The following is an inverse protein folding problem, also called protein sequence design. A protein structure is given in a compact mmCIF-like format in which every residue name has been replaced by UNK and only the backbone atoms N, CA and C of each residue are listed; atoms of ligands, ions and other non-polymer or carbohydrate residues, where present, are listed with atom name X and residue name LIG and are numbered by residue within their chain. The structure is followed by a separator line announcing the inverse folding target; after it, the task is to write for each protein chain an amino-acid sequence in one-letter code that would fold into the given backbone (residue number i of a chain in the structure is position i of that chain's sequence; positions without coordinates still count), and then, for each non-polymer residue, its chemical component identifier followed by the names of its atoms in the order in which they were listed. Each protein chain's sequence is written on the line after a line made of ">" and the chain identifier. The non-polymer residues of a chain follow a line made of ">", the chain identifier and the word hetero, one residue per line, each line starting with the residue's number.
data_IF_859354403408
#
_entry.id   IF_859354403408
#
_cell.length_a   1.000
_cell.length_b   1.000
_cell.length_c   1.000
_cell.angle_alpha   90.00
_cell.angle_beta   90.00
_cell.angle_gamma   90.00
#
_symmetry.space_group_name_H-M   'P 1'
#
loop_
_entity.id
_entity.type
_entity.pdbx_description
1 polymer ?
#
# COMPACT_ATOMS: atom_id res chain seq x y z
N UNK A 1 -0.52 29.44 -4.15
CA UNK A 1 -0.51 28.28 -4.47
C UNK A 1 0.79 26.72 -3.98
N UNK A 2 0.57 26.28 -3.08
CA UNK A 2 1.47 25.55 -2.70
C UNK A 2 2.19 25.04 -4.38
N UNK A 3 2.85 25.20 -4.25
CA UNK A 3 3.79 24.06 -5.92
C UNK A 3 3.39 22.51 -5.52
N UNK A 4 2.82 22.26 -6.37
CA UNK A 4 2.04 21.00 -6.34
C UNK A 4 3.53 20.01 -6.45
N UNK A 5 4.23 19.73 -7.75
CA UNK A 5 5.38 19.56 -7.57
C UNK A 5 6.51 19.56 -6.41
N UNK A 6 6.34 20.45 -5.09
CA UNK A 6 6.79 20.47 -3.77
C UNK A 6 6.00 19.02 -2.71
N UNK A 7 4.84 18.62 -3.35
CA UNK A 7 4.42 17.20 -2.38
C UNK A 7 4.99 16.33 -1.99
N UNK A 8 4.95 15.03 -0.90
CA UNK A 8 5.66 14.39 -1.26
C UNK A 8 4.74 13.28 -2.05
N UNK A 9 5.98 11.75 -2.11
CA UNK A 9 5.37 11.01 -3.09
C UNK A 9 5.39 9.83 -2.49
N UNK A 10 4.61 9.07 -2.89
CA UNK A 10 4.26 7.89 -2.51
C UNK A 10 4.68 6.24 -3.43
N UNK A 11 5.23 5.34 -2.70
CA UNK A 11 4.70 4.38 -3.53
C UNK A 11 4.31 3.21 -3.27
N UNK A 12 3.50 2.60 -4.07
CA UNK A 12 2.65 1.55 -3.75
C UNK A 12 2.55 0.32 -4.14
N UNK A 13 2.22 -0.99 -4.15
CA UNK A 13 2.40 -2.29 -4.72
C UNK A 13 0.89 -2.54 -5.31
N UNK A 14 0.99 -2.30 -6.87
CA UNK A 14 -0.63 -2.37 -6.90
C UNK A 14 -1.34 -3.61 -7.43
N UNK A 15 -2.56 -2.97 -6.53
CA UNK A 15 -2.94 -4.46 -6.52
C UNK A 15 -3.61 -5.15 -8.32
N UNK A 16 -3.38 -6.54 -8.38
CA UNK A 16 -4.06 -6.36 -9.95
C UNK A 16 -5.33 -7.04 -9.86
N UNK A 17 -6.02 -8.54 -10.29
CA UNK A 17 -7.26 -9.15 -10.10
C UNK A 17 -7.55 -8.90 -9.18
N UNK A 18 -6.90 -8.77 -8.08
CA UNK A 18 -7.66 -8.92 -6.87
C UNK A 18 -8.43 -7.68 -6.47
N UNK A 19 -8.23 -6.51 -6.86
CA UNK A 19 -8.97 -5.06 -6.69
C UNK A 19 -10.20 -5.27 -6.40
N UNK A 20 -11.06 -5.94 -7.17
CA UNK A 20 -12.42 -5.77 -7.42
C UNK A 20 -12.96 -6.29 -5.69
N UNK A 21 -12.59 -7.31 -5.72
CA UNK A 21 -13.11 -8.23 -4.18
C UNK A 21 -12.55 -6.94 -2.81
N UNK A 22 -11.44 -6.96 -2.85
CA UNK A 22 -10.83 -5.72 -1.73
C UNK A 22 -11.29 -4.11 -1.84
N UNK A 23 -12.07 -3.96 -2.94
CA UNK A 23 -12.50 -2.89 -3.35
C UNK A 23 -13.78 -2.70 -2.60
N UNK A 24 -14.58 -3.69 -2.63
CA UNK A 24 -15.84 -4.22 -2.67
C UNK A 24 -16.08 -4.12 -0.99
N UNK A 25 -14.99 -4.64 -0.35
CA UNK A 25 -14.74 -4.89 1.40
C UNK A 25 -14.57 -3.24 1.47
N UNK A 26 -13.98 -2.79 1.08
CA UNK A 26 -13.58 -1.37 1.11
C UNK A 26 -14.92 -0.14 1.43
N UNK A 27 -15.52 -0.64 0.04
CA UNK A 27 -16.83 0.39 -0.27
C UNK A 27 -17.64 0.00 1.25
N UNK A 28 -17.98 -1.60 1.36
CA UNK A 28 -18.74 -1.80 2.32
C UNK A 28 -18.46 -1.26 4.02
N UNK A 29 -17.33 -1.29 4.41
CA UNK A 29 -17.09 -1.00 5.66
C UNK A 29 -16.33 0.07 6.19
N UNK A 30 -15.76 0.84 4.84
CA UNK A 30 -14.97 1.81 5.07
C UNK A 30 -15.92 3.39 5.50
N UNK A 31 -15.82 3.97 6.37
CA UNK A 31 -17.10 5.50 6.37
C UNK A 31 -17.06 5.93 5.30
N UNK A 32 -18.22 6.08 4.09
CA UNK A 32 -18.09 6.77 2.78
C UNK A 32 -17.15 8.05 2.91
N UNK A 33 -17.53 8.95 4.27
CA UNK A 33 -17.75 10.31 4.41
C UNK A 33 -15.75 10.06 4.37
N UNK A 34 -15.06 9.32 5.06
CA UNK A 34 -13.74 8.87 4.94
C UNK A 34 -12.93 8.52 4.14
N UNK A 35 -13.69 7.80 2.88
CA UNK A 35 -13.10 6.72 2.20
C UNK A 35 -12.78 7.48 0.91
N UNK A 36 -11.72 8.50 0.82
CA UNK A 36 -11.46 8.88 -0.18
C UNK A 36 -10.24 8.54 -1.27
N UNK A 37 -9.86 7.37 -0.89
CA UNK A 37 -8.86 6.06 -1.61
C UNK A 37 -9.35 4.91 -2.18
N UNK A 38 -9.18 4.50 -2.95
CA UNK A 38 -9.46 2.97 -3.62
C UNK A 38 -8.70 2.21 -2.52
N UNK A 39 -9.03 0.80 -2.82
CA UNK A 39 -8.13 -0.19 -2.02
C UNK A 39 -6.76 0.01 -2.08
N UNK A 40 -5.54 -0.10 -1.70
CA UNK A 40 -4.29 0.23 -2.45
C UNK A 40 -3.46 -0.34 -1.26
N UNK A 41 -2.26 -0.73 -1.34
CA UNK A 41 -1.08 -1.37 -0.70
C UNK A 41 -0.15 -0.39 -0.67
N UNK A 42 0.39 0.15 0.38
CA UNK A 42 1.13 1.37 0.59
C UNK A 42 2.83 0.44 1.22
N UNK A 43 3.96 0.74 0.42
CA UNK A 43 4.91 1.00 0.41
C UNK A 43 5.68 2.19 1.21
N UNK A 44 5.48 3.31 0.42
CA UNK A 44 6.21 4.38 1.36
C UNK A 44 5.10 5.28 1.64
N UNK A 45 4.66 6.37 2.32
CA UNK A 45 3.98 7.02 2.78
C UNK A 45 4.18 8.55 2.15
N UNK A 46 5.64 9.09 2.37
CA UNK A 46 5.95 10.39 1.95
C UNK A 46 7.65 10.54 1.72
N UNK A 47 7.73 10.04 0.58
CA UNK A 47 9.22 10.26 -0.13
C UNK A 47 9.49 11.92 -0.09
N UNK A 48 10.64 12.53 -0.34
CA UNK A 48 10.69 13.90 -0.73
C UNK A 48 10.54 13.96 -1.92
N UNK A 49 9.82 15.13 -2.66
CA UNK A 49 9.91 15.25 -4.52
C UNK A 49 11.03 15.51 -4.89
N UNK A 50 12.44 15.57 -4.20
CA UNK A 50 13.84 16.00 -4.82
C UNK A 50 14.09 14.34 -4.91
N UNK A 51 13.75 13.93 -4.34
CA UNK A 51 14.15 12.34 -4.34
C UNK A 51 13.72 11.49 -5.90
N UNK A 52 12.60 12.25 -6.43
CA UNK A 52 11.60 12.06 -7.84
C UNK A 52 12.54 11.07 -8.93
N UNK A 53 13.55 11.98 -9.57
CA UNK A 53 14.24 11.25 -10.52
C UNK A 53 15.01 9.95 -10.00
N UNK A 54 15.47 9.74 -8.60
CA UNK A 54 15.98 8.23 -8.34
C UNK A 54 15.24 7.37 -8.24
N UNK A 55 13.93 7.80 -7.51
CA UNK A 55 13.64 6.89 -6.94
C UNK A 55 12.90 6.10 -8.35
N UNK A 56 12.44 7.09 -9.30
CA UNK A 56 12.16 6.37 -10.76
C UNK A 56 12.94 5.46 -11.49
N UNK A 57 14.08 5.47 -11.00
CA UNK A 57 15.14 4.87 -11.44
C UNK A 57 15.59 3.38 -10.68
N UNK A 58 14.74 3.62 -9.36
CA UNK A 58 14.69 2.06 -8.70
C UNK A 58 13.60 1.34 -9.03
N UNK A 59 12.63 2.18 -8.91
CA UNK A 59 11.54 1.45 -9.32
C UNK A 59 11.45 0.61 -10.72
N UNK A 60 12.13 1.58 -11.57
CA UNK A 60 12.06 0.96 -12.94
C UNK A 60 13.38 -0.28 -13.01
N UNK A 61 14.28 -0.59 -12.43
CA UNK A 61 14.83 -1.68 -12.13
C UNK A 61 14.58 -2.87 -11.50
N UNK A 62 13.81 -2.63 -10.42
CA UNK A 62 13.14 -3.37 -9.40
C UNK A 62 12.07 -4.17 -10.18
N UNK A 63 11.49 -3.34 -11.08
CA UNK A 63 10.06 -4.10 -12.23
C UNK A 63 10.89 -4.92 -13.26
N UNK A 64 11.96 -4.88 -13.40
CA UNK A 64 12.94 -5.86 -14.33
C UNK A 64 12.82 -7.33 -13.87
N UNK A 65 12.53 -7.63 -12.64
CA UNK A 65 12.27 -8.72 -12.09
C UNK A 65 10.72 -9.50 -11.96
N UNK A 66 10.67 -10.70 -11.99
CA UNK A 66 9.24 -11.21 -11.84
C UNK A 66 8.71 -11.04 -10.82
N UNK A 67 7.18 -10.72 -10.99
CA UNK A 67 6.07 -10.60 -10.20
C UNK A 67 6.47 -11.27 -8.76
N UNK A 68 6.47 -10.35 -7.49
CA UNK A 68 6.29 -11.23 -5.86
C UNK A 68 5.08 -11.58 -5.99
N UNK A 69 5.33 -13.02 -5.29
CA UNK A 69 4.51 -14.02 -4.98
C UNK A 69 4.03 -13.16 -3.23
N UNK A 70 2.94 -13.17 -3.14
CA UNK A 70 2.10 -12.84 -2.35
C UNK A 70 0.69 -13.36 -1.72
N UNK A 71 0.63 -13.31 -0.51
CA UNK A 71 -0.92 -14.30 0.12
C UNK A 71 -1.50 -13.27 1.33
N UNK A 72 -2.93 -13.61 1.24
CA UNK A 72 -3.27 -13.07 2.33
C UNK A 72 -2.83 -13.70 3.74
N UNK A 73 -2.21 -13.05 4.92
CA UNK A 73 -1.83 -13.90 5.82
C UNK A 73 -2.98 -13.91 7.23
N UNK A 74 -3.91 -12.86 7.38
CA UNK A 74 -4.87 -13.36 8.53
C UNK A 74 -5.38 -11.60 8.19
N UNK A 75 -5.62 -11.33 9.25
CA UNK A 75 -6.22 -9.80 9.11
C UNK A 75 -5.62 -8.97 10.62
N UNK A 76 -5.21 -7.74 10.21
CA UNK A 76 -4.53 -6.71 11.51
C UNK A 76 -5.22 -5.84 12.03
N UNK A 77 -5.69 -5.53 13.33
CA UNK A 77 -6.75 -4.51 13.96
C UNK A 77 -5.93 -3.20 13.90
N UNK A 78 -6.47 -2.35 13.07
CA UNK A 78 -5.82 -1.22 13.39
C UNK A 78 -5.84 0.09 14.27
N UNK A 79 -6.49 -0.73 15.73
CA UNK A 79 -7.76 -0.15 16.78
C UNK A 79 -8.96 0.49 16.00
N UNK A 80 -9.11 1.72 15.21
CA UNK A 80 -10.12 1.96 14.34
C UNK A 80 -10.65 1.32 13.19
N UNK A 81 -9.99 0.56 13.19
CA UNK A 81 -10.14 -0.42 11.67
C UNK A 81 -9.65 -1.68 11.60
N UNK A 82 -9.82 -2.23 10.64
CA UNK A 82 -9.34 -3.67 9.97
C UNK A 82 -8.53 -3.17 8.33
N UNK A 83 -7.77 -4.14 9.00
CA UNK A 83 -6.40 -4.60 7.38
C UNK A 83 -6.58 -5.72 7.23
N UNK A 84 -6.01 -6.32 5.79
CA UNK A 84 -5.32 -7.55 5.48
C UNK A 84 -4.23 -7.88 5.57
N UNK A 85 -3.64 -8.21 6.41
CA UNK A 85 -2.05 -8.81 6.05
C UNK A 85 -1.52 -9.59 5.03
N UNK A 86 -0.85 -9.01 4.43
CA UNK A 86 0.19 -9.39 3.23
C UNK A 86 1.46 -9.98 3.90
N UNK A 87 1.30 -11.44 3.18
CA UNK A 87 2.76 -12.34 3.21
C UNK A 87 3.11 -12.52 2.26
N UNK A 88 4.45 -11.74 2.15
CA UNK A 88 5.22 -11.47 0.61
C UNK A 88 6.59 -11.69 0.81
N UNK A 89 7.78 -12.77 1.04
CA UNK A 89 9.26 -12.46 1.62
C UNK A 89 9.81 -11.06 0.03
N UNK A 90 9.06 -11.65 -1.22
CA UNK A 90 10.11 -11.12 -2.13
C UNK A 90 9.71 -9.76 -2.21
N UNK A 91 8.97 -8.98 -1.91
CA UNK A 91 7.91 -8.00 -1.80
C UNK A 91 8.52 -6.75 -0.43
N UNK A 92 8.97 -7.66 0.32
CA UNK A 92 9.44 -7.07 1.46
C UNK A 92 11.14 -7.18 1.29
N UNK A 93 11.58 -7.52 0.38
CA UNK A 93 12.78 -7.48 -0.10
C UNK A 93 12.97 -6.30 -1.19
N UNK A 94 11.84 -6.25 -1.45
CA UNK A 94 11.96 -5.20 -3.11
C UNK A 94 11.78 -3.83 -1.51
N UNK A 95 10.97 -3.69 -0.78
CA UNK A 95 10.87 -2.68 0.43
C UNK A 95 12.07 -2.42 0.72
N UNK A 96 13.03 -3.25 1.27
CA UNK A 96 13.80 -2.73 1.75
C UNK A 96 15.09 -2.66 1.07
N UNK A 97 14.75 -3.02 -0.16
CA UNK A 97 16.14 -2.57 -1.23
C UNK A 97 15.94 -0.89 -0.86
N UNK A 98 14.28 -0.55 -1.58
CA UNK A 98 14.23 1.01 -1.44
C UNK A 98 14.50 1.75 -0.88
N UNK A 99 14.13 1.46 0.70
CA UNK A 99 14.97 1.72 1.70
C UNK A 99 15.93 2.00 1.74
N UNK A 100 17.08 0.82 1.83
CA UNK A 100 18.63 1.53 1.61
C UNK A 100 19.13 1.80 0.50
N UNK A 101 18.20 2.01 -0.78
CA UNK A 101 18.94 3.20 -1.55
C UNK A 101 18.20 5.12 -1.17
N UNK A 102 17.81 4.82 -0.50
CA UNK A 102 16.94 6.53 -0.03
C UNK A 102 17.19 6.63 1.55
N UNK A 103 18.35 5.45 2.21
CA UNK A 103 18.75 6.08 3.03
C UNK A 103 18.91 7.53 3.78
N UNK A 104 18.27 8.14 4.61
CA UNK A 104 19.08 9.46 5.03
C UNK A 104 17.26 10.77 4.28
N UNK A 105 16.45 9.95 3.84
CA UNK A 105 15.41 10.78 2.91
C UNK A 105 14.17 10.46 3.88
N UNK A 106 14.23 9.62 4.26
CA UNK A 106 12.74 8.30 4.56
C UNK A 106 12.30 9.47 5.67
N UNK A 107 11.26 9.32 5.93
CA UNK A 107 10.24 10.45 7.13
C UNK A 107 10.70 9.18 8.78
N UNK A 108 10.80 9.38 9.70
CA UNK A 108 10.22 8.46 10.78
C UNK A 108 9.34 7.28 10.46
N UNK A 109 8.41 7.71 9.63
CA UNK A 109 7.03 6.43 9.45
C UNK A 109 7.89 5.33 8.41
N UNK A 110 8.36 5.83 7.52
CA UNK A 110 8.77 5.27 6.96
C UNK A 110 10.19 4.38 6.82
N UNK A 111 10.91 4.76 7.40
CA UNK A 111 12.18 4.27 7.85
C UNK A 111 12.31 3.48 9.16
N UNK A 112 10.23 3.23 9.93
CA UNK A 112 10.05 1.89 10.76
C UNK A 112 10.18 1.07 10.56
N UNK A 113 9.91 -0.02 11.22
CA UNK A 113 9.60 -1.58 10.80
C UNK A 113 7.82 -1.28 10.05
N UNK A 114 8.12 -1.96 8.84
CA UNK A 114 6.66 -1.94 7.77
C UNK A 114 5.98 -3.12 7.96
N UNK A 115 5.03 -3.64 7.92
CA UNK A 115 4.11 -4.58 7.59
C UNK A 115 2.82 -4.09 6.23
N UNK A 116 3.19 -5.51 5.22
CA UNK A 116 2.18 -5.13 4.37
C UNK A 116 1.23 -5.40 4.67
N UNK A 117 0.03 -4.42 4.13
CA UNK A 117 -1.47 -4.76 4.61
C UNK A 117 -2.55 -3.87 3.48
N UNK A 118 -3.24 -3.75 3.38
CA UNK A 118 -4.41 -3.96 2.93
C UNK A 118 -5.14 -3.32 3.61
N UNK A 119 -5.67 -1.81 3.92
CA UNK A 119 -7.20 -1.58 5.10
C UNK A 119 -8.21 -1.49 4.00
N UNK A 120 -9.40 -2.00 4.49
CA UNK A 120 -10.79 -2.36 4.31
C UNK A 120 -11.40 -1.21 5.08
N UNK A 121 -11.31 -0.92 6.50
CA UNK A 121 -11.85 0.19 7.28
C UNK A 121 -10.88 1.07 8.34
N UNK A 122 -10.99 1.97 8.31
CA UNK A 122 -10.81 2.85 9.15
C UNK A 122 -11.63 3.81 9.95
N UNK A 123 -11.05 4.85 10.70
CA UNK A 123 -12.02 5.37 11.09
C UNK A 123 -13.14 5.28 11.73
N UNK A 124 -13.29 4.07 12.57
CA UNK A 124 -14.92 3.85 13.01
C UNK A 124 -14.26 3.64 14.91
N UNK A 125 -15.20 3.31 15.65
CA UNK A 125 -15.24 3.12 17.12
C UNK A 125 -14.39 1.52 17.07
N UNK A 126 -13.66 1.16 18.29
CA UNK A 126 -12.50 -0.55 18.23
C UNK A 126 -13.59 -1.20 18.21
N UNK A 127 -15.38 -0.99 18.89
CA UNK A 127 -16.37 -2.22 18.61
C UNK A 127 -16.40 -2.40 17.49
N UNK A 128 -16.93 -1.42 16.58
CA UNK A 128 -16.77 -1.81 15.13
C UNK A 128 -15.69 -2.65 14.07
N UNK A 129 -14.55 -2.01 14.21
CA UNK A 129 -13.70 -2.93 14.23
C UNK A 129 -13.46 -4.56 14.41
N UNK A 130 -13.23 -4.77 16.01
CA UNK A 130 -13.37 -6.20 16.25
C UNK A 130 -14.69 -7.04 15.80
N UNK A 131 -15.97 -6.53 15.81
CA UNK A 131 -17.08 -6.95 15.08
C UNK A 131 -16.98 -7.08 13.45
N UNK A 132 -16.38 -6.45 12.64
CA UNK A 132 -16.06 -6.79 11.49
C UNK A 132 -14.68 -7.67 11.55
N UNK A 133 -13.66 -7.96 12.09
CA UNK A 133 -12.63 -8.81 12.12
C UNK A 133 -13.27 -10.25 12.40
N UNK A 134 -14.36 -10.13 13.63
CA UNK A 134 -15.22 -11.79 13.99
C UNK A 134 -16.19 -12.30 12.87
N UNK A 135 -16.36 -11.32 11.88
CA UNK A 135 -17.19 -11.42 10.80
C UNK A 135 -16.86 -11.67 9.87
N UNK A 136 -15.45 -11.57 9.51
CA UNK A 136 -14.42 -12.27 8.23
C UNK A 136 -13.52 -13.39 8.53
N UNK A 137 -13.13 -13.71 9.94
CA UNK A 137 -12.67 -14.61 10.11
C UNK A 137 -11.60 -14.85 9.73
N UNK A 138 -11.28 -16.15 9.11
CA UNK A 138 -10.38 -16.82 8.31
C UNK A 138 -10.70 -16.93 6.50
N UNK A 139 -11.49 -16.61 6.53
CA UNK A 139 -12.68 -16.82 4.87
C UNK A 139 -10.99 -16.37 4.02
N UNK A 140 -10.24 -15.69 4.15
CA UNK A 140 -9.72 -15.23 3.18
C UNK A 140 -8.55 -15.50 3.05
N UNK A 141 -7.81 -16.48 4.73
CA UNK A 141 -6.35 -16.93 4.95
C UNK A 141 -5.54 -17.94 3.82
N UNK A 142 -4.73 -17.59 3.52
CA UNK A 142 -3.83 -18.42 2.33
C UNK A 142 -4.25 -17.86 1.29
N UNK A 143 -5.34 -17.02 0.65
CA UNK A 143 -5.59 -16.66 -0.84
C UNK A 143 -4.64 -16.11 -1.31
N UNK A 144 -4.42 -16.47 -2.28
CA UNK A 144 -2.83 -15.44 -3.30
C UNK A 144 -3.25 -14.08 -3.61
N UNK A 145 -2.78 -13.51 -3.36
CA UNK A 145 -2.49 -12.12 -3.94
C UNK A 145 -1.62 -11.87 -5.20
N UNK A 146 -2.49 -10.84 -6.08
CA UNK A 146 -1.57 -10.59 -7.11
C UNK A 146 -1.22 -9.16 -7.27
N UNK A 147 -0.08 -8.90 -7.63
CA UNK A 147 0.80 -7.70 -7.40
C UNK A 147 1.46 -7.64 -8.68
N UNK A 148 1.05 -6.94 -9.50
CA UNK A 148 1.17 -7.40 -11.04
C UNK A 148 2.38 -5.47 -11.60
N UNK A 149 2.69 -4.89 -10.29
CA UNK A 149 3.26 -3.29 -10.70
C UNK A 149 3.53 -2.53 -9.31
N UNK A 150 4.41 -1.65 -9.16
CA UNK A 150 4.98 -0.98 -8.48
C UNK A 150 3.78 0.29 -9.09
N UNK A 151 3.89 1.39 -8.37
CA UNK A 151 2.93 2.38 -8.64
C UNK A 151 3.88 3.66 -8.04
N UNK A 152 4.08 4.83 -8.20
CA UNK A 152 4.38 6.18 -8.05
C UNK A 152 3.26 6.61 -7.82
N UNK A 153 3.02 7.20 -7.26
CA UNK A 153 2.38 8.69 -7.41
C UNK A 153 2.42 9.43 -6.12
N UNK A 154 1.84 11.17 -6.45
CA UNK A 154 2.22 12.60 -5.53
C UNK A 154 0.87 12.54 -4.90
N UNK A 155 1.01 12.54 -3.64
CA UNK A 155 0.11 13.42 -2.30
C UNK A 155 -0.28 14.57 -2.98
N UNK A 156 -1.77 14.78 -2.86
CA UNK A 156 -2.66 16.09 -3.11
C UNK A 156 -3.38 16.99 -2.05
N UNK A 157 -2.90 15.81 -0.63
CA UNK A 157 -3.45 16.71 0.59
C UNK A 157 -5.01 15.74 0.72
N UNK A 158 -5.06 14.33 0.42
CA UNK A 158 -6.31 13.39 0.16
C UNK A 158 -6.27 12.67 -0.37
N UNK A 159 -6.53 12.89 -1.89
CA UNK A 159 -6.55 12.14 -2.85
C UNK A 159 -4.84 12.09 -3.51
N UNK A 160 -4.25 11.07 -4.59
CA UNK A 160 -3.53 10.93 -5.15
C UNK A 160 -3.60 11.13 -6.38
N UNK A 161 -2.28 11.70 -7.12
CA UNK A 161 -2.36 11.76 -8.09
C UNK A 161 -1.39 10.19 -9.12
N UNK A 162 -1.43 9.82 -9.56
CA UNK A 162 -0.59 8.44 -9.79
C UNK A 162 0.30 9.37 -11.54
N UNK A 163 1.99 9.18 -10.80
CA UNK A 163 2.70 9.26 -11.78
C UNK A 163 3.03 8.46 -12.74
N UNK A 164 3.32 7.32 -12.58
CA UNK A 164 3.63 6.25 -13.35
C UNK A 164 3.93 4.88 -12.65
N UNK A 165 3.30 3.78 -13.66
CA UNK A 165 3.41 2.34 -12.86
C UNK A 165 4.07 1.72 -13.77
N UNK A 166 4.95 0.69 -13.07
CA UNK A 166 6.31 -0.02 -13.38
C UNK A 166 5.47 -1.54 -13.00
N UNK A 167 5.40 -2.25 -14.32
CA UNK A 167 5.01 -3.48 -14.50
C UNK A 167 5.90 -4.52 -14.15
N UNK A 168 5.97 -5.33 -13.58
CA UNK A 168 7.16 -6.29 -13.35
C UNK A 168 7.33 -7.45 -14.83
N UNK A 169 8.30 -7.38 -14.73
CA UNK A 169 8.39 -8.53 -15.84
C UNK A 169 8.28 -9.86 -15.59
N UNK A 170 7.55 -10.79 -16.21
CA UNK A 170 6.99 -12.65 -16.33
C UNK A 170 5.34 -12.54 -16.38
#
# INVERSE_FOLDING_TARGET
>A
MANELNRPLIVTAELGTDFGWLEDLRQRHFPPERNQLRAHLTMFHAIPPSAEAELRRILQSLATEPQPQARIAGLMNLGGGVAFRIASDELDAIRAEIASRLHGLLTAQDAAGWSAHVTIQNKVPPRDAKALMASIGVRYDGRPLDLPALGLHRYLGGPWETLRTFRFRG
#
